data_IF_452911427703
#
_entry.id   IF_452911427703
#
_cell.length_a   1.000
_cell.length_b   1.000
_cell.length_c   1.000
_cell.angle_alpha   90.00
_cell.angle_beta   90.00
_cell.angle_gamma   90.00
#
_symmetry.space_group_name_H-M   'P 1'
#
loop_
_entity.id
_entity.type
_entity.pdbx_description
1 polymer ?
#
# COMPACT_ATOMS: atom_id res chain seq x y z
N UNK A 1 6.06 -58.30 39.19
CA UNK A 1 7.03 -56.71 38.74
C UNK A 1 8.62 -57.18 38.80
N UNK A 2 9.13 -57.78 37.56
CA UNK A 2 10.77 -57.22 37.26
C UNK A 2 11.53 -55.73 38.32
N UNK A 3 12.03 -56.09 39.16
CA UNK A 3 12.60 -55.31 39.78
C UNK A 3 13.30 -53.40 38.84
N UNK A 4 13.81 -54.43 37.71
CA UNK A 4 14.89 -53.99 36.69
C UNK A 4 13.93 -52.64 36.08
N UNK A 5 12.73 -52.76 36.00
CA UNK A 5 11.62 -51.84 35.50
C UNK A 5 11.52 -50.47 35.98
N UNK A 6 11.48 -51.25 37.40
CA UNK A 6 11.32 -49.97 38.71
C UNK A 6 12.52 -48.70 38.62
N UNK A 7 13.72 -49.70 38.39
CA UNK A 7 14.67 -48.81 38.28
C UNK A 7 15.29 -48.19 37.23
N UNK A 8 14.49 -48.69 36.11
CA UNK A 8 15.02 -47.54 34.83
C UNK A 8 13.15 -46.49 34.76
N UNK A 9 12.65 -46.79 35.39
CA UNK A 9 11.52 -45.67 35.25
C UNK A 9 11.77 -44.59 36.05
N UNK A 10 12.33 -44.76 37.55
CA UNK A 10 12.77 -43.63 38.13
C UNK A 10 13.80 -43.22 37.42
N UNK A 11 15.07 -43.76 36.83
CA UNK A 11 15.87 -42.92 35.96
C UNK A 11 15.60 -42.26 35.09
N UNK A 12 14.23 -42.67 34.30
CA UNK A 12 13.92 -42.10 33.04
C UNK A 12 12.88 -40.37 33.82
N UNK A 13 12.02 -41.12 34.82
CA UNK A 13 10.96 -39.60 35.40
C UNK A 13 12.28 -38.89 35.87
N UNK A 14 13.03 -38.80 36.33
CA UNK A 14 14.64 -38.54 36.93
C UNK A 14 15.02 -37.36 36.14
N UNK A 15 14.89 -37.81 34.45
CA UNK A 15 15.51 -37.44 33.70
C UNK A 15 15.15 -36.38 32.94
N UNK A 16 13.54 -36.52 32.95
CA UNK A 16 12.73 -36.67 31.94
C UNK A 16 11.07 -35.77 32.97
N UNK A 17 11.10 -35.61 34.10
CA UNK A 17 10.44 -34.82 34.37
C UNK A 17 9.59 -33.35 33.55
N UNK A 18 10.63 -32.48 33.44
CA UNK A 18 10.12 -31.27 32.84
C UNK A 18 10.30 -31.49 31.45
N UNK A 19 10.33 -32.76 30.91
CA UNK A 19 10.28 -32.55 29.10
C UNK A 19 9.49 -32.04 28.64
N UNK A 20 8.16 -32.51 28.97
CA UNK A 20 6.61 -32.08 28.72
C UNK A 20 6.72 -30.30 28.94
N UNK A 21 7.45 -29.98 30.06
CA UNK A 21 6.97 -28.86 30.25
C UNK A 21 8.00 -27.59 29.26
N UNK A 22 9.36 -28.39 28.98
CA UNK A 22 10.14 -27.59 27.87
C UNK A 22 9.55 -27.51 27.03
N UNK A 23 8.60 -28.48 26.35
CA UNK A 23 8.31 -27.92 24.78
C UNK A 23 6.75 -27.57 25.32
N UNK A 24 5.70 -27.60 25.84
CA UNK A 24 4.55 -27.00 25.86
C UNK A 24 4.86 -25.99 26.37
N UNK A 25 5.57 -24.89 27.06
CA UNK A 25 5.83 -23.57 27.79
C UNK A 25 6.11 -22.95 26.49
N UNK A 26 7.43 -23.30 25.48
CA UNK A 26 7.58 -22.50 24.31
C UNK A 26 6.57 -22.14 23.36
N UNK A 27 6.11 -23.38 23.23
CA UNK A 27 5.02 -23.27 22.12
C UNK A 27 3.79 -23.03 22.50
N UNK A 28 3.12 -22.90 23.69
CA UNK A 28 2.00 -21.93 24.11
C UNK A 28 2.59 -20.95 23.83
N UNK A 29 3.51 -20.51 24.23
CA UNK A 29 3.96 -18.95 24.06
C UNK A 29 4.05 -18.29 22.57
N UNK A 30 4.64 -19.13 21.32
CA UNK A 30 4.83 -18.69 20.62
C UNK A 30 3.05 -18.83 20.09
N UNK A 31 1.94 -19.78 20.29
CA UNK A 31 1.36 -19.89 20.00
C UNK A 31 0.07 -18.38 20.26
N UNK A 32 0.33 -18.37 21.87
CA UNK A 32 -0.16 -16.86 21.55
C UNK A 32 0.15 -15.38 20.93
N UNK A 33 1.32 -15.69 21.05
CA UNK A 33 2.05 -14.65 19.53
C UNK A 33 1.29 -14.70 18.49
N UNK A 34 1.62 -15.82 18.14
CA UNK A 34 0.91 -15.75 16.64
C UNK A 34 -0.43 -15.50 16.11
N UNK A 35 -1.39 -15.64 17.26
CA UNK A 35 -2.80 -15.20 17.30
C UNK A 35 -2.85 -14.49 17.63
N UNK A 36 -2.15 -13.39 18.59
CA UNK A 36 -2.15 -11.68 18.56
C UNK A 36 -1.44 -10.91 17.13
N UNK A 37 -0.50 -11.70 16.66
CA UNK A 37 0.60 -11.16 15.86
C UNK A 37 -0.90 -10.96 14.69
N UNK A 38 -1.40 -12.35 14.27
CA UNK A 38 -2.45 -12.58 13.63
C UNK A 38 -3.72 -11.33 13.25
N UNK A 39 -4.24 -10.92 14.36
CA UNK A 39 -5.53 -10.36 14.96
C UNK A 39 -4.85 -8.73 15.18
N UNK A 40 -3.34 -8.03 14.68
CA UNK A 40 -3.32 -6.84 14.89
C UNK A 40 -2.10 -6.69 13.86
N UNK A 41 -2.10 -7.50 13.00
CA UNK A 41 -0.81 -7.48 11.74
C UNK A 41 -1.75 -6.99 10.61
N UNK A 42 -1.59 -5.58 10.51
CA UNK A 42 -2.41 -4.99 9.35
C UNK A 42 -1.09 -5.45 8.05
N UNK A 43 -2.14 -6.36 7.20
CA UNK A 43 -1.79 -6.30 5.96
C UNK A 43 -1.13 -5.12 5.18
N UNK A 44 -0.53 -4.24 4.65
CA UNK A 44 -0.19 -3.07 3.89
C UNK A 44 -0.74 -3.50 2.64
N UNK A 45 -1.88 -3.35 2.05
CA UNK A 45 -2.17 -3.55 0.69
C UNK A 45 -1.71 -2.49 -0.04
N UNK A 46 -0.54 -1.53 -0.27
CA UNK A 46 0.05 -1.11 -1.24
C UNK A 46 -0.55 -0.74 -2.70
N UNK A 47 -1.66 -0.46 -3.09
CA UNK A 47 -2.33 -0.45 -4.50
C UNK A 47 -1.74 0.89 -5.29
N UNK A 48 -0.50 0.45 -5.91
CA UNK A 48 0.13 1.58 -6.62
C UNK A 48 -0.50 1.75 -8.03
N UNK A 49 -1.51 2.35 -8.35
CA UNK A 49 -2.47 3.00 -9.21
C UNK A 49 -1.62 3.88 -9.79
N UNK A 50 -1.23 3.46 -11.14
CA UNK A 50 -0.61 4.62 -12.05
C UNK A 50 -1.59 5.01 -12.26
N UNK A 51 -1.45 6.28 -12.37
CA UNK A 51 -2.52 7.73 -12.68
C UNK A 51 -2.43 8.90 -13.44
N UNK A 52 -2.95 8.55 -14.41
CA UNK A 52 -1.78 9.72 -15.25
C UNK A 52 -3.20 11.15 -15.40
N UNK A 53 -2.07 12.18 -15.24
CA UNK A 53 -3.07 13.48 -15.21
C UNK A 53 -2.84 13.86 -16.54
N UNK A 54 -4.57 13.59 -17.15
CA UNK A 54 -5.13 14.55 -18.37
C UNK A 54 -5.67 15.48 -17.77
N UNK A 55 -5.77 16.63 -18.39
CA UNK A 55 -7.10 17.39 -18.20
C UNK A 55 -8.04 17.08 -18.69
N UNK A 56 -8.96 17.25 -17.20
CA UNK A 56 -10.16 16.83 -17.07
C UNK A 56 -11.51 17.26 -18.21
N UNK A 57 -11.49 17.87 -18.80
CA UNK A 57 -11.90 18.82 -19.50
C UNK A 57 -11.05 19.64 -20.76
N UNK A 58 -11.24 19.61 -21.89
CA UNK A 58 -11.04 21.04 -22.46
C UNK A 58 -12.10 22.31 -22.48
N UNK A 59 -11.92 22.98 -22.13
CA UNK A 59 -12.71 23.69 -21.16
C UNK A 59 -13.13 24.74 -22.51
N UNK A 60 -12.46 25.35 -23.45
CA UNK A 60 -12.47 25.66 -24.78
C UNK A 60 -12.04 25.44 -26.19
N UNK A 61 -12.33 25.04 -27.10
CA UNK A 61 -11.92 25.31 -28.48
C UNK A 61 -11.66 27.17 -29.25
N UNK A 62 -10.89 27.84 -28.89
CA UNK A 62 -11.06 29.16 -29.55
C UNK A 62 -11.24 29.27 -30.88
N UNK A 63 -11.63 29.60 -31.87
CA UNK A 63 -11.47 29.23 -33.07
C UNK A 63 -11.56 30.84 -34.13
N UNK A 64 -10.85 31.05 -34.81
CA UNK A 64 -11.20 32.53 -35.83
C UNK A 64 -12.56 32.44 -36.31
N UNK A 65 -13.55 33.09 -36.36
CA UNK A 65 -14.62 33.48 -36.88
C UNK A 65 -14.36 34.15 -38.45
N UNK A 66 -13.05 35.05 -38.38
CA UNK A 66 -12.96 35.23 -39.78
C UNK A 66 -11.50 35.04 -40.12
N UNK A 67 -11.70 35.30 -41.16
CA UNK A 67 -10.64 34.82 -42.29
C UNK A 67 -9.70 36.38 -42.79
N UNK A 68 -9.73 37.48 -42.26
CA UNK A 68 -8.86 38.72 -41.99
C UNK A 68 -7.74 38.59 -41.58
N UNK A 69 -6.63 39.15 -42.41
CA UNK A 69 -5.66 39.53 -41.85
C UNK A 69 -5.57 39.63 -40.32
N UNK A 70 -4.17 38.64 -39.44
CA UNK A 70 -4.31 39.02 -38.17
C UNK A 70 -3.79 40.60 -38.16
N UNK A 71 -3.93 41.33 -37.33
CA UNK A 71 -3.14 42.70 -36.93
C UNK A 71 -2.11 42.79 -35.73
N UNK A 72 -2.62 41.77 -34.51
CA UNK A 72 -2.20 41.70 -33.43
C UNK A 72 -2.43 40.37 -32.84
N UNK A 73 -0.97 39.63 -32.44
CA UNK A 73 -1.50 38.24 -31.74
C UNK A 73 -0.56 38.12 -30.41
N UNK A 74 -1.41 38.15 -29.66
CA UNK A 74 -1.03 37.65 -28.08
C UNK A 74 -1.14 36.51 -27.57
N UNK A 75 -1.05 35.28 -28.59
CA UNK A 75 -0.98 34.10 -28.20
C UNK A 75 0.33 33.43 -28.11
N UNK A 76 1.12 32.85 -27.20
CA UNK A 76 1.97 32.24 -26.92
C UNK A 76 1.51 30.66 -26.46
N UNK A 77 2.60 30.16 -26.26
CA UNK A 77 2.70 28.62 -26.30
C UNK A 77 2.27 28.82 -23.97
N UNK A 78 1.60 27.80 -24.14
CA UNK A 78 1.75 27.68 -22.36
C UNK A 78 1.37 28.93 -21.57
N UNK A 79 0.28 29.93 -22.38
CA UNK A 79 -0.03 31.19 -21.90
C UNK A 79 -1.50 31.41 -20.90
N UNK A 80 -1.07 31.27 -19.74
CA UNK A 80 -2.54 31.45 -19.16
C UNK A 80 -3.09 32.64 -19.38
N UNK A 81 -4.55 31.98 -19.79
CA UNK A 81 -5.14 33.25 -20.72
C UNK A 81 -6.72 32.93 -20.27
N UNK A 82 -7.33 34.42 -19.03
CA UNK A 82 -8.94 34.11 -18.69
C UNK A 82 -10.12 34.88 -20.13
N UNK A 83 -11.50 34.42 -19.59
CA UNK A 83 -12.30 34.90 -20.26
C UNK A 83 -12.35 36.42 -20.52
N UNK A 84 -12.48 36.94 -21.74
CA UNK A 84 -12.54 38.33 -21.51
C UNK A 84 -11.08 39.09 -22.78
N UNK A 85 -10.02 38.34 -22.23
CA UNK A 85 -8.95 38.79 -23.13
C UNK A 85 -8.42 39.18 -24.48
N UNK A 86 -7.74 39.67 -25.01
CA UNK A 86 -7.24 39.92 -26.42
C UNK A 86 -6.61 39.32 -26.98
N UNK A 87 -7.14 37.86 -27.88
CA UNK A 87 -5.90 37.26 -28.00
C UNK A 87 -5.46 37.45 -29.29
N UNK A 88 -6.07 37.97 -30.32
CA UNK A 88 -6.07 37.96 -31.78
C UNK A 88 -6.68 39.47 -32.02
N UNK A 89 -6.36 40.45 -32.94
CA UNK A 89 -7.13 41.28 -33.47
C UNK A 89 -6.74 40.78 -35.21
N UNK A 90 -8.37 41.29 -35.64
CA UNK A 90 -8.26 41.14 -37.32
C UNK A 90 -8.36 42.58 -37.54
N UNK A 91 -8.50 43.00 -39.23
CA UNK A 91 -8.50 44.31 -40.10
C UNK A 91 -9.82 43.97 -40.00
#
# INVERSE_FOLDING_TARGET
MKPEFLESAEFYNRRYHNFSSRVIVPMSLLLVFLLGFATFAEKEISLSTRATVEPSRILANIQSTSNNRILVNHLEENKLVKKGDLLVQYQ
#
